data_IF_639282182048
#
_entry.id   IF_639282182048
#
_cell.length_a   1.000
_cell.length_b   1.000
_cell.length_c   1.000
_cell.angle_alpha   90.00
_cell.angle_beta   90.00
_cell.angle_gamma   90.00
#
_symmetry.space_group_name_H-M   'P 1'
#
loop_
_entity.id
_entity.type
_entity.pdbx_description
1 polymer ?
#
# COMPACT_ATOMS: atom_id res chain seq x y z
N UNK A 1 35.74 -5.77 -89.35
CA UNK A 1 34.41 -6.60 -88.76
C UNK A 1 33.97 -6.52 -86.99
N UNK A 2 32.59 -5.53 -86.71
CA UNK A 2 32.51 -5.64 -85.33
C UNK A 2 31.59 -6.38 -84.75
N UNK A 3 32.20 -6.97 -84.01
CA UNK A 3 31.06 -7.99 -82.87
C UNK A 3 30.31 -7.08 -81.83
N UNK A 4 29.00 -7.16 -81.79
CA UNK A 4 28.05 -6.37 -80.98
C UNK A 4 27.85 -7.43 -79.66
N UNK A 5 28.07 -7.27 -78.41
CA UNK A 5 28.18 -8.00 -77.74
C UNK A 5 26.77 -6.88 -77.09
N UNK A 6 25.69 -7.83 -76.70
CA UNK A 6 24.63 -6.86 -76.19
C UNK A 6 24.29 -7.40 -74.25
N UNK A 7 24.35 -6.73 -73.47
CA UNK A 7 24.10 -6.80 -72.28
C UNK A 7 23.21 -6.97 -71.85
N UNK A 8 22.05 -8.29 -70.96
CA UNK A 8 21.27 -8.44 -70.67
C UNK A 8 21.59 -7.60 -69.41
N UNK A 9 20.48 -6.62 -68.72
CA UNK A 9 20.66 -6.63 -67.48
C UNK A 9 19.12 -6.99 -67.00
N UNK A 10 19.70 -7.87 -65.69
CA UNK A 10 18.44 -8.85 -65.19
C UNK A 10 18.12 -7.32 -63.58
N UNK A 11 17.05 -7.32 -63.90
CA UNK A 11 16.27 -6.57 -62.71
C UNK A 11 16.32 -7.53 -61.50
N UNK A 12 17.26 -7.63 -60.54
CA UNK A 12 16.48 -8.28 -59.37
C UNK A 12 15.34 -7.22 -58.47
N UNK A 13 14.28 -8.38 -58.99
CA UNK A 13 13.25 -7.16 -57.86
C UNK A 13 13.08 -8.01 -56.48
N UNK A 14 13.42 -6.87 -55.64
CA UNK A 14 13.53 -7.02 -54.03
C UNK A 14 12.49 -6.67 -53.38
N UNK A 15 11.53 -7.30 -53.36
CA UNK A 15 9.97 -7.67 -52.82
C UNK A 15 10.62 -7.37 -51.25
N UNK A 16 10.38 -6.02 -50.87
CA UNK A 16 10.41 -5.87 -49.65
C UNK A 16 8.91 -6.20 -49.11
N UNK A 17 8.85 -7.08 -48.11
CA UNK A 17 7.69 -7.41 -47.72
C UNK A 17 7.47 -6.71 -46.32
N UNK A 18 6.70 -5.41 -46.23
CA UNK A 18 6.39 -4.86 -45.36
C UNK A 18 5.40 -5.47 -44.65
N UNK A 19 5.97 -6.12 -43.33
CA UNK A 19 4.71 -6.93 -42.42
C UNK A 19 4.36 -5.47 -41.35
N UNK A 20 2.82 -5.57 -41.55
CA UNK A 20 2.43 -4.55 -40.96
C UNK A 20 2.57 -4.77 -39.22
N UNK A 21 2.90 -3.69 -38.86
CA UNK A 21 3.51 -3.47 -37.01
C UNK A 21 1.97 -3.19 -37.20
N UNK A 22 1.26 -4.24 -36.28
CA UNK A 22 -0.03 -4.12 -35.15
C UNK A 22 0.04 -3.51 -34.00
N UNK A 23 0.37 -2.08 -34.44
CA UNK A 23 0.54 -0.90 -33.29
C UNK A 23 -0.96 -0.84 -32.76
N UNK A 24 -1.12 -1.33 -31.97
CA UNK A 24 -2.45 -1.07 -30.87
C UNK A 24 -2.49 1.02 -31.05
N UNK A 25 -3.33 0.97 -31.93
CA UNK A 25 -3.77 2.70 -32.11
C UNK A 25 -4.17 2.52 -31.20
N UNK A 26 -4.07 3.82 -30.04
CA UNK A 26 -5.09 3.96 -28.85
C UNK A 26 -6.34 4.61 -29.64
N UNK A 27 -7.35 4.00 -29.93
CA UNK A 27 -8.74 5.07 -30.15
C UNK A 27 -8.81 6.18 -29.08
N UNK A 28 -8.53 7.62 -29.79
CA UNK A 28 -9.01 8.87 -29.39
C UNK A 28 -10.27 8.48 -29.11
N UNK A 29 -11.13 9.01 -27.80
CA UNK A 29 -12.25 9.47 -27.88
C UNK A 29 -12.37 10.80 -27.47
N UNK A 30 -13.56 10.88 -28.47
CA UNK A 30 -13.91 12.47 -28.71
C UNK A 30 -15.45 13.00 -28.10
N UNK A 31 -16.32 11.82 -27.88
CA UNK A 31 -17.42 12.00 -27.33
C UNK A 31 -17.54 11.99 -25.71
N UNK A 32 -18.32 12.92 -24.71
CA UNK A 32 -18.71 13.10 -23.68
C UNK A 32 -18.85 11.41 -23.19
N UNK A 33 -19.78 10.68 -24.20
CA UNK A 33 -20.27 9.22 -24.00
C UNK A 33 -19.02 8.51 -24.04
N UNK A 34 -18.38 8.63 -24.94
CA UNK A 34 -17.25 7.85 -25.01
C UNK A 34 -15.87 7.39 -23.54
N UNK A 35 -15.47 8.78 -23.46
CA UNK A 35 -14.61 9.51 -22.03
C UNK A 35 -15.50 8.08 -20.45
N UNK A 36 -16.97 8.60 -20.36
CA UNK A 36 -17.95 8.50 -19.29
C UNK A 36 -17.45 6.77 -19.56
N UNK A 37 -17.84 5.87 -20.78
CA UNK A 37 -17.63 4.60 -20.91
C UNK A 37 -16.56 4.10 -20.20
N UNK A 38 -15.40 5.02 -21.08
CA UNK A 38 -14.10 4.09 -20.54
C UNK A 38 -13.71 4.70 -19.32
N UNK A 39 -14.06 5.63 -18.50
CA UNK A 39 -13.49 5.92 -17.22
C UNK A 39 -14.64 4.90 -16.17
N UNK A 40 -15.46 4.63 -16.30
CA UNK A 40 -16.26 3.07 -15.90
C UNK A 40 -15.52 2.21 -15.80
N UNK A 41 -15.35 1.63 -17.07
CA UNK A 41 -14.62 0.56 -17.56
C UNK A 41 -13.03 0.54 -17.04
N UNK A 42 -12.30 1.70 -16.69
CA UNK A 42 -11.24 1.66 -16.49
C UNK A 42 -11.51 1.12 -14.65
N UNK A 43 -12.46 1.93 -13.99
CA UNK A 43 -12.54 2.16 -12.39
C UNK A 43 -12.78 0.51 -12.29
N UNK A 44 -13.56 -0.20 -12.75
CA UNK A 44 -13.85 -1.78 -12.66
C UNK A 44 -12.87 -2.30 -13.00
N UNK A 45 -11.74 -2.23 -14.35
CA UNK A 45 -10.50 -3.07 -14.33
C UNK A 45 -9.40 -2.74 -13.35
N UNK A 46 -9.67 -1.35 -12.85
CA UNK A 46 -8.80 -1.34 -11.73
C UNK A 46 -9.34 -2.18 -10.01
N UNK A 47 -10.28 -1.96 -9.93
CA UNK A 47 -11.30 -2.77 -9.04
C UNK A 47 -10.74 -4.24 -8.31
N UNK A 48 -10.89 -4.62 -9.82
CA UNK A 48 -11.10 -6.22 -10.17
C UNK A 48 -9.23 -6.63 -10.11
N UNK A 49 -8.15 -5.77 -11.05
CA UNK A 49 -6.81 -6.32 -10.58
C UNK A 49 -6.27 -5.47 -9.15
N UNK A 50 -7.32 -4.63 -8.87
CA UNK A 50 -6.75 -4.72 -6.79
C UNK A 50 -7.30 -5.76 -6.34
N UNK A 51 -7.98 -6.34 -6.53
CA UNK A 51 -8.76 -7.60 -5.48
C UNK A 51 -8.04 -8.85 -6.39
N UNK A 52 -7.15 -8.75 -7.29
CA UNK A 52 -6.88 -9.91 -7.76
C UNK A 52 -7.79 -10.81 -8.50
N UNK A 53 -9.05 -10.20 -8.96
CA UNK A 53 -9.98 -10.81 -9.54
C UNK A 53 -9.45 -11.09 -11.05
N UNK A 54 -9.38 -12.50 -11.68
CA UNK A 54 -9.11 -12.57 -13.26
C UNK A 54 -11.09 -13.32 -13.56
N UNK A 55 -11.45 -12.04 -14.57
CA UNK A 55 -12.95 -12.01 -15.17
C UNK A 55 -13.04 -12.15 -16.73
N UNK A 56 -13.75 -12.82 -17.15
CA UNK A 56 -13.88 -12.89 -18.53
C UNK A 56 -14.14 -10.93 -18.98
N UNK A 57 -13.68 -10.63 -19.66
CA UNK A 57 -13.76 -9.42 -20.30
C UNK A 57 -15.56 -9.23 -21.18
N UNK A 58 -15.33 -10.94 -21.66
CA UNK A 58 -16.51 -10.71 -22.82
C UNK A 58 -17.32 -10.98 -22.27
N UNK A 59 -17.07 -12.03 -21.40
CA UNK A 59 -18.65 -12.31 -20.61
C UNK A 59 -18.85 -11.28 -19.20
N UNK A 60 -17.87 -10.56 -19.11
CA UNK A 60 -18.34 -9.14 -18.29
C UNK A 60 -19.40 -8.29 -19.22
N UNK A 61 -18.34 -7.91 -20.39
CA UNK A 61 -18.96 -6.80 -21.34
C UNK A 61 -20.77 -7.15 -21.51
N UNK A 62 -20.98 -8.35 -22.03
CA UNK A 62 -22.05 -9.52 -22.02
C UNK A 62 -23.51 -8.99 -21.46
N UNK A 63 -22.66 -9.27 -19.64
CA UNK A 63 -23.67 -9.06 -18.73
C UNK A 63 -23.84 -7.80 -18.68
N UNK A 64 -23.18 -6.52 -18.95
CA UNK A 64 -23.46 -5.48 -19.15
C UNK A 64 -24.42 -5.01 -19.73
N UNK A 65 -24.29 -5.31 -21.35
CA UNK A 65 -25.24 -5.61 -21.93
C UNK A 65 -26.64 -5.90 -21.92
N UNK A 66 -26.37 -7.04 -21.34
CA UNK A 66 -28.04 -7.92 -20.85
C UNK A 66 -28.80 -7.09 -20.11
N UNK A 67 -27.82 -6.74 -18.76
CA UNK A 67 -28.68 -5.32 -17.66
C UNK A 67 -28.72 -4.34 -18.30
N UNK A 68 -28.40 -3.73 -18.98
CA UNK A 68 -28.47 -2.41 -19.56
C UNK A 68 -29.88 -2.69 -20.63
N UNK A 69 -30.17 -3.56 -21.18
CA UNK A 69 -31.52 -4.07 -22.02
C UNK A 69 -32.33 -4.10 -21.14
N UNK A 70 -32.36 -4.14 -20.16
CA UNK A 70 -33.45 -5.13 -18.76
C UNK A 70 -33.91 -6.16 -19.32
N UNK A 71 -32.70 -7.52 -19.63
CA UNK A 71 -32.86 -8.43 -19.83
C UNK A 71 -33.15 -9.37 -18.74
N UNK A 72 -33.49 -10.60 -19.01
CA UNK A 72 -33.64 -11.34 -17.76
C UNK A 72 -31.80 -11.95 -17.33
N UNK A 73 -31.18 -11.97 -16.11
CA UNK A 73 -29.82 -12.52 -16.01
C UNK A 73 -29.72 -13.86 -16.84
N UNK A 74 -28.63 -14.65 -17.76
CA UNK A 74 -28.35 -15.93 -18.18
C UNK A 74 -28.37 -17.15 -17.00
N UNK A 75 -27.90 -16.48 -16.04
CA UNK A 75 -27.70 -17.64 -14.18
C UNK A 75 -28.32 -16.81 -13.39
N UNK A 76 -29.27 -17.86 -12.89
CA UNK A 76 -30.03 -17.52 -11.96
C UNK A 76 -29.51 -17.36 -11.04
N UNK A 77 -30.56 -16.66 -9.90
CA UNK A 77 -30.06 -15.65 -8.28
C UNK A 77 -29.03 -17.05 -7.26
N UNK A 78 -29.47 -18.04 -7.73
CA UNK A 78 -28.68 -19.27 -6.97
C UNK A 78 -27.39 -19.32 -7.42
N UNK A 79 -27.31 -19.84 -8.97
CA UNK A 79 -25.83 -19.46 -9.44
C UNK A 79 -24.94 -18.49 -9.23
N UNK A 80 -25.58 -17.37 -9.16
CA UNK A 80 -24.97 -15.95 -8.95
C UNK A 80 -23.78 -15.71 -7.64
N UNK A 81 -25.28 -16.28 -6.81
CA UNK A 81 -24.78 -16.40 -5.68
C UNK A 81 -23.26 -17.23 -5.02
N UNK A 82 -24.07 -18.56 -5.79
CA UNK A 82 -22.79 -19.98 -5.25
C UNK A 82 -21.48 -19.12 -5.95
N UNK A 83 -21.59 -18.75 -7.20
CA UNK A 83 -20.01 -18.34 -8.25
C UNK A 83 -19.57 -16.90 -7.20
N UNK A 84 -20.81 -16.08 -6.67
CA UNK A 84 -20.12 -14.94 -5.62
C UNK A 84 -19.26 -15.18 -4.27
N UNK A 85 -20.18 -16.09 -3.91
CA UNK A 85 -19.56 -17.16 -2.58
C UNK A 85 -18.20 -17.61 -2.58
N UNK A 86 -18.39 -18.46 -4.06
CA UNK A 86 -17.13 -19.53 -4.15
C UNK A 86 -15.67 -18.30 -4.28
N UNK A 87 -15.70 -17.19 -5.27
CA UNK A 87 -14.93 -16.56 -5.47
C UNK A 87 -14.62 -15.53 -4.15
N UNK A 88 -15.38 -15.17 -3.36
CA UNK A 88 -15.07 -14.42 -1.75
C UNK A 88 -14.19 -15.10 -0.88
N UNK A 89 -14.70 -16.53 -0.94
CA UNK A 89 -13.93 -17.54 -0.22
C UNK A 89 -12.14 -17.77 -0.66
N UNK A 90 -12.24 -17.71 -2.00
CA UNK A 90 -10.97 -17.98 -2.93
C UNK A 90 -10.21 -16.48 -2.63
N UNK A 91 -10.77 -15.40 -2.63
CA UNK A 91 -10.34 -14.32 -2.31
C UNK A 91 -9.53 -14.19 -0.78
N UNK A 92 -10.59 -14.51 0.12
CA UNK A 92 -10.10 -14.30 1.58
C UNK A 92 -9.01 -15.04 2.06
N UNK A 93 -9.31 -16.50 1.48
CA UNK A 93 -7.78 -17.30 1.57
C UNK A 93 -6.41 -17.00 1.12
N UNK A 94 -6.63 -16.38 -0.05
CA UNK A 94 -5.07 -15.89 -1.37
C UNK A 94 -4.86 -14.73 -0.17
N UNK A 95 -5.44 -13.78 0.22
CA UNK A 95 -5.64 -12.61 1.04
C UNK A 95 -4.85 -12.95 2.25
N UNK A 96 -5.51 -14.16 2.89
CA UNK A 96 -4.79 -14.89 4.28
C UNK A 96 -3.23 -15.40 4.43
N UNK A 97 -3.42 -16.36 2.98
CA UNK A 97 -2.03 -16.54 2.88
C UNK A 97 -1.18 -15.48 2.64
N UNK A 98 -1.31 -14.20 1.94
CA UNK A 98 -0.18 -13.15 1.52
C UNK A 98 0.12 -12.61 2.45
N UNK A 99 -1.36 -12.34 3.61
CA UNK A 99 -0.77 -11.63 5.28
C UNK A 99 -0.09 -12.63 5.88
N UNK A 100 -0.21 -13.83 5.95
CA UNK A 100 0.88 -14.99 6.61
C UNK A 100 2.30 -14.94 6.26
N UNK A 101 2.35 -14.76 4.91
CA UNK A 101 3.85 -14.63 4.28
C UNK A 101 4.07 -13.20 4.41
N UNK A 102 3.98 -11.74 4.24
CA UNK A 102 4.08 -11.05 4.88
C UNK A 102 4.74 -10.39 6.43
N UNK A 103 3.55 -11.28 6.90
CA UNK A 103 3.37 -11.44 8.84
C UNK A 103 5.28 -12.16 9.18
N UNK A 104 5.60 -12.77 8.29
CA UNK A 104 6.90 -13.77 8.88
C UNK A 104 7.83 -12.78 8.64
N UNK A 105 7.54 -11.93 6.99
CA UNK A 105 8.98 -11.41 6.49
C UNK A 105 8.85 -10.15 6.99
N UNK A 106 8.10 -9.56 7.73
CA UNK A 106 7.76 -8.61 8.63
C UNK A 106 8.14 -8.26 9.66
N UNK A 107 8.14 -9.76 10.72
CA UNK A 107 8.61 -10.09 12.08
C UNK A 107 9.96 -10.32 11.56
N UNK A 108 10.20 -11.14 10.85
CA UNK A 108 11.73 -11.24 10.77
C UNK A 108 12.82 -10.12 10.39
N UNK A 109 12.46 -9.32 9.79
CA UNK A 109 13.13 -8.26 9.21
C UNK A 109 13.21 -6.97 10.21
N UNK A 110 12.14 -7.02 11.18
CA UNK A 110 11.86 -6.23 12.12
C UNK A 110 12.78 -6.60 13.49
N UNK A 111 12.84 -7.73 13.72
CA UNK A 111 13.41 -8.55 14.78
C UNK A 111 15.02 -8.26 14.45
N UNK A 112 15.15 -8.23 13.14
CA UNK A 112 16.74 -8.05 12.90
C UNK A 112 17.12 -6.70 13.00
N UNK A 113 16.52 -5.47 12.81
CA UNK A 113 16.09 -4.04 12.55
C UNK A 113 16.37 -3.47 13.95
N UNK A 114 15.41 -4.61 14.91
CA UNK A 114 16.02 -4.11 16.70
C UNK A 114 16.82 -4.58 17.09
N UNK A 115 18.04 -5.41 16.86
CA UNK A 115 18.90 -6.13 17.03
C UNK A 115 19.59 -5.73 16.80
N UNK A 116 20.23 -4.75 15.57
CA UNK A 116 21.32 -4.24 15.18
C UNK A 116 20.93 -2.59 15.38
N UNK A 117 19.59 -2.23 16.10
CA UNK A 117 19.01 -0.83 16.57
C UNK A 117 19.54 -0.41 17.92
N UNK A 118 19.45 -1.63 18.74
CA UNK A 118 19.98 -1.59 19.54
C UNK A 118 21.63 -1.36 20.20
N UNK A 119 22.26 -1.43 19.62
CA UNK A 119 23.69 -1.60 19.41
C UNK A 119 24.19 -0.48 18.97
N UNK A 120 23.06 0.57 18.32
CA UNK A 120 23.54 2.10 18.06
C UNK A 120 23.37 2.76 19.16
N UNK A 121 24.53 3.78 19.07
CA UNK A 121 24.72 4.69 20.44
C UNK A 121 23.69 6.00 20.32
N UNK A 122 23.26 5.97 21.57
CA UNK A 122 21.89 6.63 22.42
C UNK A 122 21.06 5.97 22.11
N UNK A 123 20.59 4.52 21.61
CA UNK A 123 19.38 4.02 21.48
C UNK A 123 19.13 3.02 23.09
N UNK A 124 18.12 3.59 23.56
CA UNK A 124 18.27 2.32 25.05
C UNK A 124 17.13 1.47 24.88
N UNK A 125 16.80 0.19 25.48
CA UNK A 125 16.00 -0.58 25.40
C UNK A 125 15.11 -1.01 26.79
N UNK A 126 13.96 -0.93 27.02
CA UNK A 126 12.81 -0.95 28.00
C UNK A 126 12.47 -2.34 28.33
N UNK A 127 12.00 -2.68 29.36
CA UNK A 127 11.79 -4.17 29.77
C UNK A 127 10.59 -4.81 28.30
N UNK A 128 9.80 -4.04 27.96
CA UNK A 128 8.73 -4.77 27.10
C UNK A 128 9.39 -5.09 25.92
N UNK A 129 10.77 -4.23 25.33
CA UNK A 129 10.88 -4.59 24.17
C UNK A 129 11.14 -3.15 23.23
N UNK A 130 10.76 -2.22 23.62
CA UNK A 130 10.65 -0.83 23.07
C UNK A 130 11.76 -0.05 23.00
N UNK A 131 12.29 0.50 21.76
CA UNK A 131 13.86 0.91 21.96
C UNK A 131 13.10 2.34 21.68
N UNK A 132 14.33 3.40 22.36
CA UNK A 132 13.93 4.90 22.02
C UNK A 132 15.48 5.65 21.94
N UNK A 133 15.34 6.94 21.25
CA UNK A 133 16.75 7.56 21.11
C UNK A 133 16.33 8.90 21.80
N UNK A 134 17.07 9.74 22.83
CA UNK A 134 17.02 10.86 22.56
C UNK A 134 17.07 11.82 21.58
N UNK A 135 16.59 12.65 20.55
CA UNK A 135 16.86 13.50 19.88
C UNK A 135 17.09 14.95 20.78
N UNK A 136 15.84 15.36 21.29
CA UNK A 136 16.41 16.88 22.34
C UNK A 136 15.43 15.91 23.83
N UNK A 137 16.28 16.91 24.65
CA UNK A 137 15.49 16.77 25.91
C UNK A 137 13.99 17.66 26.34
N UNK A 138 13.15 17.11 27.00
CA UNK A 138 12.57 18.35 27.22
C UNK A 138 12.64 19.01 28.79
N UNK A 139 12.20 20.23 29.18
CA UNK A 139 11.82 19.83 30.62
C UNK A 139 10.62 20.62 31.55
N UNK A 140 9.43 20.59 30.72
CA UNK A 140 8.28 20.62 31.04
C UNK A 140 7.82 19.08 31.80
N UNK A 141 6.77 18.75 32.03
CA UNK A 141 5.92 17.83 33.00
C UNK A 141 5.83 16.40 31.82
N UNK A 142 5.89 15.22 32.41
CA UNK A 142 6.10 13.78 32.02
C UNK A 142 4.40 13.72 31.97
N UNK A 143 3.99 13.31 30.92
CA UNK A 143 2.13 12.39 30.93
C UNK A 143 2.19 11.29 31.76
N UNK A 144 1.14 11.09 32.65
CA UNK A 144 0.69 10.34 32.72
C UNK A 144 -0.19 8.94 31.43
N UNK A 145 -0.25 8.38 31.98
CA UNK A 145 -1.38 6.72 31.34
C UNK A 145 -2.82 7.59 30.84
N UNK A 146 -3.18 7.93 31.82
CA UNK A 146 -4.09 8.43 31.45
C UNK A 146 -4.68 10.09 31.30
N UNK A 147 -3.46 10.77 31.01
CA UNK A 147 -3.33 11.80 30.18
C UNK A 147 -3.67 12.05 28.67
N UNK A 148 -4.08 13.46 28.13
CA UNK A 148 -3.63 13.87 26.46
C UNK A 148 -2.71 14.42 26.51
N UNK A 149 -1.97 13.81 25.53
CA UNK A 149 -0.95 14.51 25.04
C UNK A 149 -1.19 15.39 23.13
N UNK A 150 -0.87 16.77 23.07
CA UNK A 150 -0.24 17.55 21.50
C UNK A 150 1.30 17.10 21.28
N UNK A 151 0.99 16.56 20.08
CA UNK A 151 2.40 16.04 19.26
C UNK A 151 2.50 16.52 18.36
N UNK A 152 4.07 16.57 17.90
CA UNK A 152 3.92 16.52 16.02
C UNK A 152 4.79 15.21 16.10
N UNK A 153 4.52 14.54 15.01
CA UNK A 153 4.98 12.90 14.97
C UNK A 153 5.45 12.98 13.11
N UNK A 154 6.11 12.11 12.78
CA UNK A 154 6.26 10.97 11.67
C UNK A 154 6.12 9.71 11.98
N UNK A 155 5.71 8.62 11.76
CA UNK A 155 5.71 7.50 11.97
C UNK A 155 5.76 6.75 10.62
N UNK A 156 6.84 6.03 10.39
CA UNK A 156 7.53 5.37 9.16
C UNK A 156 7.79 3.57 9.18
N UNK A 157 7.81 2.78 8.48
CA UNK A 157 8.05 1.56 8.26
C UNK A 157 9.60 1.43 8.31
N UNK A 158 10.26 0.31 8.79
CA UNK A 158 11.71 0.31 8.63
C UNK A 158 12.56 0.49 7.72
N UNK A 159 11.56 0.53 6.48
CA UNK A 159 11.97 0.81 4.90
C UNK A 159 12.34 2.34 4.82
N UNK A 160 12.06 3.15 5.62
CA UNK A 160 11.37 4.49 5.50
C UNK A 160 9.93 4.74 4.85
N UNK A 161 9.43 4.05 4.54
CA UNK A 161 8.50 4.10 3.72
C UNK A 161 7.00 5.15 5.21
N UNK A 162 7.18 6.36 4.66
CA UNK A 162 5.79 6.90 5.76
C UNK A 162 4.44 6.82 5.45
N UNK A 163 3.97 6.36 6.42
CA UNK A 163 2.68 5.83 6.57
C UNK A 163 1.50 6.98 7.68
N UNK A 164 2.10 8.02 8.31
CA UNK A 164 1.33 8.79 9.13
C UNK A 164 2.34 10.24 9.43
N UNK A 165 1.69 10.96 9.43
CA UNK A 165 2.35 12.35 9.72
C UNK A 165 1.74 13.86 9.89
N UNK A 166 1.98 13.99 11.03
CA UNK A 166 1.14 15.46 11.38
C UNK A 166 2.03 17.06 10.69
N UNK A 167 3.00 16.35 10.17
CA UNK A 167 3.34 17.89 9.72
C UNK A 167 3.12 17.83 8.50
N UNK A 168 2.74 16.57 7.59
CA UNK A 168 2.51 16.71 6.46
C UNK A 168 0.84 17.38 6.69
N UNK A 169 -0.06 16.73 7.12
CA UNK A 169 -1.01 18.09 7.80
C UNK A 169 -0.66 19.28 8.17
N UNK A 170 0.18 19.77 8.16
CA UNK A 170 0.17 21.16 8.67
C UNK A 170 0.20 21.32 10.47
N UNK A 171 -0.34 20.73 11.03
CA UNK A 171 -1.00 20.52 12.31
C UNK A 171 -0.65 19.59 13.35
N UNK A 172 -0.45 19.99 14.84
CA UNK A 172 -0.13 19.00 15.52
C UNK A 172 -0.96 18.20 15.97
N UNK A 173 -1.35 16.79 16.20
CA UNK A 173 -2.51 15.97 16.81
C UNK A 173 -2.47 15.80 18.63
N UNK A 174 -3.46 15.63 18.79
CA UNK A 174 -3.87 15.33 20.31
C UNK A 174 -4.62 13.95 20.13
N UNK A 175 -3.90 13.01 21.27
CA UNK A 175 -4.53 12.16 21.69
C UNK A 175 -4.58 12.03 23.51
N UNK A 176 -5.54 11.04 23.69
CA UNK A 176 -5.68 10.45 24.57
C UNK A 176 -4.23 9.14 24.99
N UNK A 177 -3.57 9.39 25.87
CA UNK A 177 -2.48 7.95 26.10
C UNK A 177 -3.01 6.37 26.07
N UNK A 178 -3.94 6.34 27.05
CA UNK A 178 -4.84 5.12 26.72
C UNK A 178 -5.90 4.60 25.55
N UNK A 179 -5.94 5.38 24.42
CA UNK A 179 -6.65 5.46 23.58
C UNK A 179 -5.49 4.90 22.10
N UNK A 180 -3.85 5.08 22.23
CA UNK A 180 -2.87 5.18 21.33
C UNK A 180 -2.17 3.31 21.44
N UNK A 181 -1.25 3.20 20.33
CA UNK A 181 -0.74 1.60 20.44
C UNK A 181 0.35 1.48 21.92
N UNK A 182 0.40 0.08 22.20
CA UNK A 182 1.38 0.13 23.75
C UNK A 182 2.47 0.74 23.57
N UNK A 183 3.66 0.71 22.82
CA UNK A 183 4.09 1.55 22.34
C UNK A 183 4.47 3.17 22.50
N UNK A 184 3.37 3.92 22.22
CA UNK A 184 3.32 4.97 22.59
C UNK A 184 2.98 5.81 23.46
N UNK A 185 2.03 4.72 24.40
CA UNK A 185 1.62 4.69 26.22
C UNK A 185 2.90 4.68 26.85
N UNK A 186 3.28 3.84 26.44
CA UNK A 186 4.89 3.48 27.05
C UNK A 186 5.73 4.70 26.78
N UNK A 187 6.39 4.75 25.75
CA UNK A 187 7.44 5.92 25.15
C UNK A 187 6.75 7.01 25.84
N UNK A 188 5.84 7.25 25.38
CA UNK A 188 5.49 8.96 25.81
C UNK A 188 5.90 9.41 27.46
N UNK A 189 5.68 8.46 28.25
CA UNK A 189 5.63 8.49 29.52
C UNK A 189 7.08 8.57 30.11
N UNK A 190 8.06 8.52 28.91
CA UNK A 190 9.48 8.51 29.34
C UNK A 190 9.95 10.20 28.82
N UNK A 191 8.88 10.72 28.05
CA UNK A 191 9.08 12.40 27.52
C UNK A 191 8.77 13.14 28.35
N UNK A 192 9.45 14.25 28.35
CA UNK A 192 8.88 15.80 29.05
C UNK A 192 8.90 16.47 27.83
N UNK A 193 7.65 17.31 28.36
CA UNK A 193 7.15 18.27 27.35
C UNK A 193 8.41 19.34 26.91
N UNK A 194 8.75 19.80 25.68
CA UNK A 194 9.31 20.18 24.78
C UNK A 194 10.32 19.23 24.32
N UNK A 195 10.28 18.02 24.40
CA UNK A 195 11.18 16.53 24.04
C UNK A 195 10.74 16.34 22.60
N UNK A 196 12.14 15.76 22.01
CA UNK A 196 11.98 15.11 20.89
C UNK A 196 12.42 13.86 21.06
N UNK A 197 11.83 13.01 20.74
CA UNK A 197 12.49 11.15 20.53
C UNK A 197 12.05 10.63 19.44
N UNK A 198 12.85 9.70 19.23
CA UNK A 198 12.86 8.67 18.17
C UNK A 198 12.62 7.13 19.14
N UNK A 199 11.31 6.66 18.65
CA UNK A 199 10.66 5.16 19.05
C UNK A 199 11.15 4.33 17.99
N UNK A 200 11.23 2.99 18.17
CA UNK A 200 11.25 2.16 17.45
C UNK A 200 10.71 1.11 18.48
N UNK A 201 9.33 0.90 17.66
CA UNK A 201 8.05 -0.01 18.35
C UNK A 201 8.42 -1.40 17.55
N UNK A 202 8.18 -2.68 18.40
CA UNK A 202 7.92 -3.95 17.90
C UNK A 202 6.69 -3.86 17.34
N UNK A 203 6.16 -4.75 17.17
CA UNK A 203 4.83 -5.38 16.38
C UNK A 203 3.73 -5.32 17.28
N UNK A 204 4.67 -5.96 18.65
CA UNK A 204 3.75 -6.56 19.79
C UNK A 204 3.46 -5.08 20.35
N UNK A 205 4.22 -4.06 20.51
CA UNK A 205 3.44 -2.79 21.15
C UNK A 205 2.88 -2.02 19.99
N UNK A 206 2.48 -2.34 18.77
CA UNK A 206 1.64 -1.48 17.75
C UNK A 206 0.11 -2.09 17.31
N UNK A 207 0.86 -2.83 15.76
CA UNK A 207 -0.49 -3.18 15.38
C UNK A 207 -0.72 -4.75 15.46
N UNK A 208 0.48 -5.79 15.71
CA UNK A 208 0.60 -6.61 15.75
C UNK A 208 0.33 -7.51 14.30
N UNK A 209 0.03 -8.96 14.54
CA UNK A 209 -0.71 -9.75 13.49
C UNK A 209 -1.64 -8.79 12.50
N UNK A 210 -2.29 -8.41 12.95
CA UNK A 210 -3.55 -7.26 11.85
C UNK A 210 -3.02 -6.57 10.87
N UNK A 211 -1.74 -6.20 11.55
CA UNK A 211 -1.33 -4.42 10.83
C UNK A 211 -2.64 -3.63 11.24
N UNK A 212 -2.62 -2.35 10.10
CA UNK A 212 -3.26 -1.80 10.19
C UNK A 212 -3.72 -0.79 9.16
N UNK A 213 -4.75 -0.44 8.63
CA UNK A 213 -5.12 1.10 7.34
C UNK A 213 -4.51 0.21 6.28
N UNK A 214 -3.87 -0.73 5.32
CA UNK A 214 -3.14 -1.12 4.62
C UNK A 214 -2.22 -0.72 4.70
N UNK A 215 -1.62 0.42 5.11
CA UNK A 215 -0.04 0.70 4.71
C UNK A 215 0.85 0.02 6.03
N UNK A 216 0.13 -0.22 6.96
CA UNK A 216 1.02 -1.28 7.93
C UNK A 216 0.37 -2.27 7.58
N UNK A 217 1.62 -3.52 7.08
CA UNK A 217 1.58 -4.95 7.06
C UNK A 217 1.41 -5.61 8.77
N UNK A 218 1.30 -6.72 8.45
CA UNK A 218 1.28 -7.81 9.54
C UNK A 218 2.31 -7.98 10.68
N UNK A 219 2.52 -7.58 11.94
CA UNK A 219 3.75 -7.99 12.39
C UNK A 219 5.09 -6.55 12.23
N UNK A 220 4.30 -5.66 11.60
CA UNK A 220 4.93 -4.81 11.35
C UNK A 220 6.16 -3.92 12.27
N UNK A 221 7.35 -3.61 12.32
CA UNK A 221 7.64 -3.22 13.32
C UNK A 221 7.72 -1.32 12.80
N UNK A 222 7.57 -0.40 13.45
CA UNK A 222 7.22 0.92 13.33
C UNK A 222 8.56 1.90 14.00
N UNK A 223 9.03 3.10 13.17
CA UNK A 223 9.70 4.21 13.59
C UNK A 223 8.89 5.15 13.74
N UNK A 224 9.09 5.99 14.46
CA UNK A 224 8.47 7.70 15.25
C UNK A 224 9.25 7.94 15.18
N UNK A 225 9.39 9.46 14.84
CA UNK A 225 9.91 10.36 15.64
C UNK A 225 8.78 11.53 16.03
N UNK A 226 8.82 11.44 17.34
CA UNK A 226 7.84 12.46 17.95
C UNK A 226 8.75 13.53 18.78
N UNK A 227 7.48 14.58 18.61
CA UNK A 227 8.08 15.92 19.75
C UNK A 227 6.41 16.27 20.56
N UNK A 228 7.01 16.03 21.95
CA UNK A 228 5.76 16.05 22.80
C UNK A 228 5.89 17.54 23.08
N UNK A 229 4.75 18.54 22.72
CA UNK A 229 4.30 19.81 22.31
C UNK A 229 3.87 19.96 24.02
N UNK A 230 2.46 19.38 24.30
CA UNK A 230 1.94 19.61 25.54
C UNK A 230 1.35 18.36 26.32
N UNK A 231 1.36 18.72 27.85
CA UNK A 231 0.56 17.83 28.50
C UNK A 231 -0.76 18.17 28.41
N UNK A 232 -1.89 17.45 28.29
CA UNK A 232 -3.75 18.17 28.64
C UNK A 232 -3.84 16.73 29.95
N UNK A 233 -4.50 17.46 31.05
CA UNK A 233 -4.44 16.56 32.69
C UNK A 233 -6.28 16.51 32.23
#
# INVERSE_FOLDING_TARGET
MKSKVRFYAGCIGFCLVMLPAFGCAKKNMETQKEKVGYSIGWDIGSNLKGQGIDADLAFMKEGIKDALAGAEPRLTFEERREVMTALTEELQKKHAEQAGTAGADNRKAGDEFLQANAKKQGVKTTASGLQYKVIKEGKGASPKATDSVTVHYSGTLIDGTEFDSSYKRGEPATFPLNGVIRGWTEGLQLMKEGAKYEFYIPSELAYGERGAGGAIGPNATLVFTVELISVNK
#
